data_IF_986544034715
#
_entry.id   IF_986544034715
#
_cell.length_a   1.000
_cell.length_b   1.000
_cell.length_c   1.000
_cell.angle_alpha   90.00
_cell.angle_beta   90.00
_cell.angle_gamma   90.00
#
_symmetry.space_group_name_H-M   'P 1'
#
loop_
_entity.id
_entity.type
_entity.pdbx_description
1 polymer ?
#
# COMPACT_ATOMS: atom_id res chain seq x y z
N UNK A 1 6.18 6.31 -10.59
CA UNK A 1 5.43 5.39 -9.09
C UNK A 1 5.91 3.96 -9.82
N UNK A 2 6.14 3.68 -11.34
CA UNK A 2 6.57 2.55 -11.58
C UNK A 2 7.48 1.71 -10.50
N UNK A 3 8.85 2.53 -10.61
CA UNK A 3 10.14 1.71 -10.15
C UNK A 3 10.23 1.38 -8.66
N UNK A 4 8.73 1.41 -8.53
CA UNK A 4 8.78 1.42 -6.74
C UNK A 4 7.79 0.35 -6.75
N UNK A 5 6.96 0.23 -7.48
CA UNK A 5 5.85 -0.85 -7.51
C UNK A 5 6.82 -2.41 -8.10
N UNK A 6 8.13 -1.86 -8.61
CA UNK A 6 8.66 -3.15 -9.38
C UNK A 6 9.97 -3.77 -8.62
N UNK A 7 10.30 -2.75 -7.33
CA UNK A 7 11.38 -2.56 -6.35
C UNK A 7 10.32 -3.46 -5.28
N UNK A 8 8.97 -2.90 -4.78
CA UNK A 8 8.24 -3.76 -3.99
C UNK A 8 8.20 -5.45 -4.80
N UNK A 9 8.05 -5.86 -6.08
CA UNK A 9 7.44 -6.83 -6.23
C UNK A 9 8.52 -7.71 -6.08
N UNK A 10 9.69 -7.52 -6.94
CA UNK A 10 10.95 -7.98 -6.65
C UNK A 10 11.70 -8.66 -5.29
N UNK A 11 11.40 -7.97 -4.59
CA UNK A 11 11.24 -8.26 -2.95
C UNK A 11 11.17 -9.59 -2.47
N UNK A 12 11.87 -10.68 -2.54
CA UNK A 12 11.53 -12.56 -2.03
C UNK A 12 10.61 -12.31 -1.20
N UNK A 13 11.02 -12.25 -0.12
CA UNK A 13 10.28 -12.12 1.14
C UNK A 13 9.21 -11.70 1.38
N UNK A 14 7.97 -12.53 1.04
CA UNK A 14 6.82 -12.43 1.53
C UNK A 14 6.30 -11.32 2.23
N UNK A 15 6.83 -11.47 3.85
CA UNK A 15 6.74 -10.42 4.68
C UNK A 15 7.43 -9.03 4.68
N UNK A 16 8.56 -9.19 4.25
CA UNK A 16 9.30 -7.85 4.01
C UNK A 16 8.67 -6.71 2.67
N UNK A 17 8.38 -7.95 1.50
CA UNK A 17 7.51 -7.21 0.40
C UNK A 17 6.05 -6.68 0.64
N UNK A 18 4.89 -7.60 1.72
CA UNK A 18 3.46 -6.73 2.77
C UNK A 18 4.35 -5.42 3.05
N UNK A 19 5.54 -4.91 4.18
CA UNK A 19 6.04 -4.33 4.71
C UNK A 19 6.12 -3.02 3.88
N UNK A 20 7.35 -3.36 2.74
CA UNK A 20 7.70 -2.41 2.09
C UNK A 20 6.20 -1.77 1.47
N UNK A 21 5.68 -2.60 0.98
CA UNK A 21 4.07 -2.24 0.38
C UNK A 21 3.21 -0.98 1.37
N UNK A 22 2.84 -1.47 2.31
CA UNK A 22 2.78 -0.84 3.25
C UNK A 22 3.16 0.44 3.92
N UNK A 23 4.65 0.87 3.57
CA UNK A 23 5.09 1.66 4.10
C UNK A 23 5.26 2.31 3.10
N UNK A 24 5.70 2.09 1.41
CA UNK A 24 5.05 3.31 0.35
C UNK A 24 3.96 3.91 0.39
N UNK A 25 3.05 3.04 0.56
CA UNK A 25 1.52 3.26 0.72
C UNK A 25 1.36 4.65 1.66
N UNK A 26 1.29 4.29 2.84
CA UNK A 26 1.72 5.35 4.35
C UNK A 26 2.35 6.55 3.34
N UNK A 27 3.82 6.54 3.35
CA UNK A 27 4.26 7.00 2.54
C UNK A 27 3.93 8.28 1.70
N UNK A 28 2.87 7.74 0.42
CA UNK A 28 2.60 8.70 -0.43
C UNK A 28 1.26 8.91 -0.08
N UNK A 29 0.39 8.60 1.22
CA UNK A 29 -0.70 8.82 1.34
C UNK A 29 -0.84 10.18 2.53
N UNK A 30 0.92 9.86 3.25
CA UNK A 30 0.97 11.21 4.09
C UNK A 30 1.68 12.28 3.28
N UNK A 31 2.39 12.17 2.18
CA UNK A 31 2.68 13.14 1.52
C UNK A 31 1.95 13.64 0.53
N UNK A 32 1.18 13.07 -0.16
CA UNK A 32 0.40 13.52 -1.13
C UNK A 32 -1.40 13.34 -0.57
N UNK A 33 -2.03 14.35 -1.53
CA UNK A 33 -3.64 13.85 -1.63
C UNK A 33 -3.83 12.91 -2.62
N UNK A 34 -4.62 12.22 -2.41
CA UNK A 34 -4.87 10.93 -3.59
C UNK A 34 -5.96 11.84 -4.42
N UNK A 35 -5.47 11.67 -5.55
CA UNK A 35 -6.09 11.57 -7.02
C UNK A 35 -6.07 10.59 -7.98
N UNK A 36 -6.64 11.12 -9.25
CA UNK A 36 -6.56 9.91 -10.03
C UNK A 36 -5.38 9.09 -10.42
N UNK A 37 -4.58 9.56 -10.09
CA UNK A 37 -2.92 9.36 -10.44
C UNK A 37 -2.59 8.61 -9.54
N UNK A 38 -2.36 8.95 -8.22
CA UNK A 38 -2.08 8.19 -7.00
C UNK A 38 -2.80 6.98 -6.49
N UNK A 39 -4.14 6.97 -6.81
CA UNK A 39 -4.74 6.11 -5.99
C UNK A 39 -4.82 4.76 -6.37
N UNK A 40 -4.88 5.12 -7.73
CA UNK A 40 -3.90 2.89 -8.40
C UNK A 40 -3.28 2.59 -7.77
N UNK A 41 -1.88 3.49 -7.65
CA UNK A 41 -0.80 2.58 -7.32
C UNK A 41 -0.62 2.51 -5.67
N UNK A 42 -1.26 3.60 -4.59
CA UNK A 42 -1.63 3.15 -3.34
C UNK A 42 -2.40 1.74 -3.09
N UNK A 43 -3.87 1.46 -3.98
CA UNK A 43 -4.65 0.49 -4.53
C UNK A 43 -3.55 -0.93 -4.75
N UNK A 44 -2.96 -0.70 -5.54
CA UNK A 44 -1.76 -1.73 -6.14
C UNK A 44 -1.19 -2.35 -4.62
N UNK A 45 -0.45 -1.53 -4.11
CA UNK A 45 0.36 -1.63 -2.60
C UNK A 45 -0.23 -2.22 -1.56
N UNK A 46 -1.79 -2.16 -1.44
CA UNK A 46 -2.93 -2.42 -0.89
C UNK A 46 -2.95 -4.04 -0.83
N UNK A 47 -3.08 -4.42 -2.05
CA UNK A 47 -3.64 -5.65 -2.83
C UNK A 47 -2.38 -5.82 -2.76
N UNK A 48 -0.71 -6.12 -3.05
CA UNK A 48 0.35 -6.50 -2.83
C UNK A 48 0.69 -6.95 -1.05
N UNK A 49 0.45 -6.01 -0.59
CA UNK A 49 0.06 -6.11 0.94
C UNK A 49 -0.85 -7.31 1.51
N UNK A 50 -1.46 -7.01 1.24
CA UNK A 50 -3.43 -8.05 1.54
C UNK A 50 -2.39 -9.68 1.12
N UNK A 51 -2.14 -9.90 -0.40
CA UNK A 51 -1.11 -11.06 -0.87
C UNK A 51 -0.20 -11.71 0.07
N UNK A 52 0.77 -10.85 1.01
CA UNK A 52 1.62 -11.37 1.36
C UNK A 52 1.78 -11.34 3.30
N UNK A 53 0.93 -10.66 3.27
CA UNK A 53 0.40 -10.32 5.46
C UNK A 53 -1.06 -10.66 5.75
N UNK A 54 -1.17 -11.13 7.25
CA UNK A 54 -2.06 -11.54 7.43
C UNK A 54 -3.45 -11.06 7.25
N UNK A 55 -4.52 -11.19 7.49
CA UNK A 55 -5.88 -10.10 6.99
C UNK A 55 -5.56 -9.63 8.82
N UNK A 56 -5.45 -10.48 9.83
CA UNK A 56 -5.43 -9.39 11.04
C UNK A 56 -4.11 -8.73 11.10
N UNK A 57 -3.81 -8.57 10.40
CA UNK A 57 -2.41 -7.36 10.71
C UNK A 57 -2.66 -6.33 10.99
N UNK A 58 -2.29 -5.80 12.08
CA UNK A 58 -2.65 -4.37 12.23
C UNK A 58 -2.32 -3.28 11.60
N UNK A 59 -0.69 -3.43 11.19
CA UNK A 59 -0.79 -2.47 9.98
C UNK A 59 -1.04 -2.26 8.96
N UNK A 60 -1.46 -3.37 8.09
CA UNK A 60 -2.52 -3.60 7.13
C UNK A 60 -3.57 -3.32 7.70
N UNK A 61 -4.60 -2.90 8.32
CA UNK A 61 -5.70 -2.49 8.39
C UNK A 61 -5.29 -1.20 9.05
N UNK A 62 -4.49 -0.35 9.66
CA UNK A 62 -4.19 0.82 9.55
C UNK A 62 -4.44 1.39 8.41
N UNK A 63 -3.21 1.25 7.68
CA UNK A 63 -2.80 1.76 6.35
C UNK A 63 -4.13 1.83 5.62
N UNK A 64 -5.46 0.26 5.89
CA UNK A 64 -6.38 0.67 4.81
C UNK A 64 -7.82 1.81 5.29
N UNK A 65 -7.83 1.85 6.46
CA UNK A 65 -8.36 2.79 7.31
C UNK A 65 -8.24 3.70 7.01
N UNK A 66 -6.71 4.45 6.85
CA UNK A 66 -6.49 5.84 6.43
C UNK A 66 -6.50 5.83 4.81
N UNK A 67 -6.12 5.11 4.14
CA UNK A 67 -6.98 5.37 2.69
C UNK A 67 -8.70 5.61 2.68
N UNK A 68 -9.12 4.56 3.27
CA UNK A 68 -10.26 5.02 3.10
C UNK A 68 -11.18 6.45 3.78
N UNK A 69 -10.19 7.15 4.93
CA UNK A 69 -10.45 8.50 4.90
C UNK A 69 -10.57 9.76 3.70
N UNK A 70 -9.22 8.79 3.24
CA UNK A 70 -8.99 10.15 2.17
C UNK A 70 -9.11 10.01 0.57
N UNK A 71 -10.02 9.11 0.36
CA UNK A 71 -10.66 8.24 -1.07
C UNK A 71 -11.59 7.13 -0.45
N UNK A 72 -13.04 8.02 -0.21
CA UNK A 72 -13.94 7.01 0.58
C UNK A 72 -14.55 6.19 -0.41
N UNK A 73 -14.16 5.67 -1.43
CA UNK A 73 -14.47 4.72 -2.89
C UNK A 73 -13.67 3.97 -2.53
N UNK A 74 -12.60 3.33 -2.08
CA UNK A 74 -12.12 2.20 -2.14
C UNK A 74 -12.28 1.26 -1.65
#
# INVERSE_FOLDING_TARGET
LENLLSAVQQEPSQAARGIMALEACNCIASSFMLNSELSPVCLTLIETAKSCLSAKDKYLQSTIQLLNKQCPTL
#
